data_IF_969578511639
#
_entry.id   IF_969578511639
#
_cell.length_a   1.000
_cell.length_b   1.000
_cell.length_c   1.000
_cell.angle_alpha   90.00
_cell.angle_beta   90.00
_cell.angle_gamma   90.00
#
_symmetry.space_group_name_H-M   'P 1'
#
loop_
_entity.id
_entity.type
_entity.pdbx_description
1 polymer ?
#
# COMPACT_ATOMS: atom_id res chain seq x y z
N UNK A 1 13.14 54.08 37.11
CA UNK A 1 11.76 54.20 36.86
C UNK A 1 10.78 52.90 36.32
N UNK A 2 10.02 52.47 36.82
CA UNK A 2 9.01 51.46 36.37
C UNK A 2 7.86 51.92 35.81
N UNK A 3 7.15 51.73 34.69
CA UNK A 3 5.83 51.70 34.82
C UNK A 3 5.30 50.18 34.09
N UNK A 4 4.35 49.64 34.76
CA UNK A 4 3.63 48.29 33.86
C UNK A 4 2.89 49.21 33.27
N UNK A 5 2.11 48.14 32.80
CA UNK A 5 0.53 48.76 32.21
C UNK A 5 -0.03 48.17 31.36
N UNK A 6 -0.98 47.43 31.51
CA UNK A 6 -1.59 46.14 30.59
C UNK A 6 -2.99 46.62 30.15
N UNK A 7 -3.18 46.38 29.18
CA UNK A 7 -4.53 46.69 28.62
C UNK A 7 -4.56 45.98 27.59
N UNK A 8 -5.95 45.00 27.74
CA UNK A 8 -6.41 44.01 26.86
C UNK A 8 -7.80 44.62 26.33
N UNK A 9 -7.78 44.75 24.94
CA UNK A 9 -8.87 45.40 24.48
C UNK A 9 -8.76 44.83 22.66
N UNK A 10 -9.46 44.02 21.62
CA UNK A 10 -10.84 43.51 21.76
C UNK A 10 -10.86 43.05 20.03
N UNK A 11 -11.10 41.90 19.94
CA UNK A 11 -11.93 41.72 18.71
C UNK A 11 -12.15 42.45 17.58
N UNK A 12 -11.49 41.91 16.53
CA UNK A 12 -12.28 41.90 14.81
C UNK A 12 -12.54 40.04 14.42
N UNK A 13 -13.73 40.06 14.55
CA UNK A 13 -14.19 39.06 13.97
C UNK A 13 -14.52 39.52 12.26
N UNK A 14 -13.43 39.14 11.55
CA UNK A 14 -13.73 39.44 9.95
C UNK A 14 -14.21 37.83 9.21
N UNK A 15 -15.76 38.58 9.61
CA UNK A 15 -16.52 37.34 8.40
C UNK A 15 -16.14 37.70 7.14
N UNK A 16 -15.44 36.20 6.45
CA UNK A 16 -15.58 36.58 5.22
C UNK A 16 -16.51 35.82 4.28
N UNK A 17 -17.81 36.28 4.21
CA UNK A 17 -18.49 35.78 3.16
C UNK A 17 -18.40 36.11 1.93
N UNK A 18 -17.63 34.92 1.29
CA UNK A 18 -17.52 34.84 -0.08
C UNK A 18 -18.51 34.08 -0.68
N UNK A 19 -19.37 34.16 -1.03
CA UNK A 19 -20.78 32.98 -1.49
C UNK A 19 -20.21 33.05 -2.89
N UNK A 20 -19.95 31.76 -3.98
CA UNK A 20 -20.15 31.37 -5.50
C UNK A 20 -18.53 31.62 -6.02
N UNK A 21 -17.64 30.90 -6.34
CA UNK A 21 -17.78 30.55 -7.78
C UNK A 21 -17.31 28.88 -7.08
N UNK A 22 -18.19 27.92 -8.16
CA UNK A 22 -18.08 26.16 -8.35
C UNK A 22 -16.61 26.22 -8.35
N UNK A 23 -15.82 25.63 -8.12
CA UNK A 23 -14.25 25.17 -8.21
C UNK A 23 -14.50 23.98 -7.29
N UNK A 24 -14.86 22.74 -7.64
CA UNK A 24 -15.08 21.40 -7.20
C UNK A 24 -13.78 21.64 -5.80
N UNK A 25 -13.85 21.58 -4.67
CA UNK A 25 -12.72 20.98 -4.00
C UNK A 25 -12.73 19.36 -3.84
N UNK A 26 -11.90 18.96 -4.89
CA UNK A 26 -11.91 17.37 -4.71
C UNK A 26 -11.94 17.51 -3.03
N UNK A 27 -12.64 16.95 -2.27
CA UNK A 27 -12.10 16.01 -0.88
C UNK A 27 -11.28 15.11 -1.22
N UNK A 28 -9.78 15.23 -0.18
CA UNK A 28 -9.41 13.76 -0.94
C UNK A 28 -9.93 12.75 -0.64
N UNK A 29 -10.20 11.90 -2.03
CA UNK A 29 -11.39 10.50 -1.58
C UNK A 29 -10.69 10.02 -0.66
N UNK A 30 -11.01 9.53 0.70
CA UNK A 30 -10.32 8.48 1.75
C UNK A 30 -9.94 7.45 0.94
N UNK A 31 -8.22 7.37 1.44
CA UNK A 31 -7.38 6.64 1.03
C UNK A 31 -8.46 5.11 1.96
N UNK A 32 -8.76 4.84 0.60
CA UNK A 32 -9.39 3.21 1.13
C UNK A 32 -8.74 2.46 2.42
N UNK A 33 -9.27 2.84 3.75
CA UNK A 33 -8.77 2.11 4.54
C UNK A 33 -8.79 0.41 4.88
N UNK A 34 -8.31 -0.06 4.66
CA UNK A 34 -8.38 -1.94 4.50
C UNK A 34 -9.43 -2.40 4.91
N UNK A 35 -10.54 -3.24 4.46
CA UNK A 35 -11.65 -3.03 4.98
C UNK A 35 -12.12 -4.42 5.65
N UNK A 36 -10.93 -5.13 6.00
CA UNK A 36 -11.20 -6.10 6.80
C UNK A 36 -9.88 -7.11 6.97
N UNK A 37 -9.71 -7.72 7.98
CA UNK A 37 -8.67 -9.20 8.29
C UNK A 37 -9.10 -10.01 7.66
N UNK A 38 -8.26 -10.75 6.66
CA UNK A 38 -8.53 -11.80 6.03
C UNK A 38 -7.04 -12.97 6.87
N UNK A 39 -7.84 -13.64 6.32
CA UNK A 39 -6.97 -15.18 6.77
C UNK A 39 -5.79 -15.50 5.43
N UNK A 40 -4.64 -15.53 6.38
CA UNK A 40 -3.23 -15.93 4.95
C UNK A 40 -3.75 -16.82 3.94
N UNK A 41 -4.41 -17.59 4.02
CA UNK A 41 -5.20 -18.65 2.97
C UNK A 41 -5.98 -18.08 2.18
N UNK A 42 -6.48 -16.92 2.17
CA UNK A 42 -7.66 -16.30 1.03
C UNK A 42 -7.03 -15.57 0.32
N UNK A 43 -5.94 -14.89 0.64
CA UNK A 43 -4.69 -14.35 -0.22
C UNK A 43 -4.02 -15.47 -0.81
N UNK A 44 -3.16 -16.55 -0.47
CA UNK A 44 -2.65 -17.84 -1.41
C UNK A 44 -3.63 -18.58 -2.36
N UNK A 45 -5.23 -18.52 -1.96
CA UNK A 45 -6.16 -19.22 -2.81
C UNK A 45 -6.46 -18.48 -3.69
N UNK A 46 -6.46 -17.00 -3.71
CA UNK A 46 -6.49 -15.96 -4.69
C UNK A 46 -5.24 -16.01 -5.58
N UNK A 47 -4.07 -15.92 -4.84
CA UNK A 47 -2.80 -15.86 -5.96
C UNK A 47 -2.07 -16.76 -6.59
N UNK A 48 -2.51 -17.88 -5.98
CA UNK A 48 -1.26 -18.88 -6.08
C UNK A 48 0.09 -19.28 -5.20
N UNK A 49 0.53 -18.10 -4.75
CA UNK A 49 1.55 -17.35 -4.05
C UNK A 49 1.16 -18.34 -2.33
N UNK A 50 2.68 -19.18 -2.18
CA UNK A 50 2.46 -19.69 -0.85
C UNK A 50 3.42 -18.57 -0.10
N UNK A 51 2.76 -18.15 1.25
CA UNK A 51 3.73 -17.21 2.36
C UNK A 51 4.32 -18.12 2.56
N UNK A 52 5.42 -18.33 2.96
CA UNK A 52 6.66 -19.16 3.58
C UNK A 52 6.24 -19.18 5.57
N UNK A 53 6.48 -20.41 5.70
CA UNK A 53 6.38 -20.30 7.05
C UNK A 53 7.65 -19.68 7.63
N UNK A 54 8.41 -19.60 7.61
CA UNK A 54 9.29 -18.63 7.93
C UNK A 54 8.83 -16.81 8.21
N UNK A 55 7.68 -16.24 7.46
CA UNK A 55 7.63 -14.97 7.78
C UNK A 55 6.97 -14.89 9.06
N UNK A 56 7.32 -13.47 9.28
CA UNK A 56 7.50 -12.43 10.61
C UNK A 56 5.84 -12.02 10.05
N UNK A 57 5.43 -11.24 11.09
CA UNK A 57 4.19 -10.17 10.76
C UNK A 57 3.69 -10.01 9.95
N UNK A 58 2.94 -11.44 9.73
CA UNK A 58 2.06 -11.73 8.31
C UNK A 58 0.79 -11.29 8.79
N UNK A 59 0.11 -9.92 7.48
CA UNK A 59 -0.54 -9.79 8.16
C UNK A 59 -1.43 -9.34 6.51
N UNK A 60 -3.07 -9.70 6.72
CA UNK A 60 -3.30 -9.88 5.49
C UNK A 60 -5.05 -9.12 5.59
N UNK A 61 -5.12 -8.15 4.44
CA UNK A 61 -6.49 -7.63 4.58
C UNK A 61 -7.10 -7.84 3.12
N UNK A 62 -8.41 -7.98 3.35
CA UNK A 62 -9.65 -7.43 2.39
C UNK A 62 -9.46 -5.91 1.84
N UNK A 63 -9.46 -5.59 0.76
CA UNK A 63 -9.67 -4.41 0.48
C UNK A 63 -11.20 -4.45 -0.15
N UNK A 64 -12.13 -3.58 0.44
CA UNK A 64 -13.86 -4.16 0.18
C UNK A 64 -13.75 -3.87 -1.81
N UNK A 65 -15.15 -4.58 -1.65
CA UNK A 65 -15.79 -5.49 -2.71
C UNK A 65 -16.56 -4.20 -3.51
N UNK A 66 -15.05 -4.19 -4.61
CA UNK A 66 -16.14 -3.20 -5.95
C UNK A 66 -16.44 -4.23 -7.04
N UNK A 67 -17.88 -5.03 -6.41
CA UNK A 67 -18.40 -5.82 -6.94
C UNK A 67 -18.07 -7.38 -6.67
N UNK A 68 -18.51 -8.42 -7.53
CA UNK A 68 -18.07 -9.55 -6.96
C UNK A 68 -16.72 -10.21 -7.21
N UNK A 69 -15.63 -9.41 -7.46
CA UNK A 69 -14.20 -9.58 -7.13
C UNK A 69 -13.33 -9.06 -6.64
N UNK A 70 -12.95 -10.29 -6.03
CA UNK A 70 -11.79 -10.82 -4.61
C UNK A 70 -10.66 -9.68 -4.75
N UNK A 71 -10.03 -9.06 -4.17
CA UNK A 71 -9.04 -8.38 -3.64
C UNK A 71 -8.46 -8.28 -2.17
N UNK A 72 -6.63 -8.65 -2.35
CA UNK A 72 -6.34 -9.38 -1.30
C UNK A 72 -5.13 -7.94 -1.29
N UNK A 73 -4.61 -7.57 0.20
CA UNK A 73 -3.55 -7.01 0.25
C UNK A 73 -2.28 -8.21 1.38
N UNK A 74 -1.07 -8.51 1.10
CA UNK A 74 -0.90 -9.16 2.34
C UNK A 74 0.87 -8.28 2.29
N UNK A 75 1.10 -7.87 3.74
CA UNK A 75 2.14 -7.65 4.01
C UNK A 75 3.15 -8.30 5.22
N UNK A 76 4.58 -8.83 5.33
CA UNK A 76 4.92 -9.68 6.19
C UNK A 76 6.23 -9.08 5.90
N UNK A 77 7.57 -10.02 6.98
CA UNK A 77 8.70 -10.33 6.96
C UNK A 77 9.32 -11.47 6.76
N UNK A 78 10.68 -11.56 5.56
CA UNK A 78 11.71 -12.85 5.38
C UNK A 78 12.62 -13.02 6.52
N UNK A 79 13.66 -13.46 6.51
CA UNK A 79 15.21 -13.84 6.51
C UNK A 79 15.55 -13.41 6.21
N UNK A 80 15.73 -13.23 4.27
CA UNK A 80 16.59 -13.05 3.16
C UNK A 80 15.91 -13.05 2.14
N UNK A 81 17.05 -12.49 0.51
CA UNK A 81 16.94 -12.29 -0.93
C UNK A 81 16.09 -13.51 -1.01
N UNK A 82 16.50 -14.85 -0.88
CA UNK A 82 16.10 -16.28 -1.46
C UNK A 82 14.61 -16.84 -1.32
N UNK A 83 14.41 -16.15 0.41
CA UNK A 83 12.88 -16.45 0.47
C UNK A 83 12.39 -15.97 -0.29
N UNK A 84 12.33 -14.28 -0.90
CA UNK A 84 11.37 -13.55 -1.64
C UNK A 84 11.27 -13.80 -2.83
N UNK A 85 12.73 -14.08 -3.62
CA UNK A 85 12.47 -14.33 -4.42
C UNK A 85 11.66 -15.93 -4.92
N UNK A 86 11.85 -17.22 -4.08
CA UNK A 86 10.86 -18.19 -4.05
C UNK A 86 9.06 -17.84 -3.54
N UNK A 87 8.74 -16.91 -3.12
CA UNK A 87 7.71 -16.42 -2.97
C UNK A 87 6.75 -15.83 -4.61
N UNK A 88 7.89 -14.96 -5.25
CA UNK A 88 7.24 -14.45 -6.32
C UNK A 88 7.31 -15.73 -7.18
N UNK A 89 7.92 -16.75 -6.95
CA UNK A 89 8.31 -17.78 -8.11
C UNK A 89 6.78 -18.77 -8.04
N UNK A 90 6.24 -19.40 -6.69
CA UNK A 90 5.38 -19.85 -6.52
C UNK A 90 4.13 -19.22 -6.91
N UNK A 91 3.90 -18.12 -6.62
CA UNK A 91 2.81 -17.07 -7.76
C UNK A 91 3.23 -17.57 -9.24
N UNK A 92 3.15 -18.04 -9.49
CA UNK A 92 3.86 -17.86 -10.91
C UNK A 92 4.26 -16.15 -11.63
N UNK A 93 4.55 -15.35 -10.26
CA UNK A 93 5.02 -13.83 -10.52
C UNK A 93 6.03 -13.52 -11.53
N UNK A 94 6.16 -13.06 -12.36
CA UNK A 94 7.25 -12.38 -13.03
C UNK A 94 8.42 -11.48 -12.27
N UNK A 95 9.73 -11.62 -11.97
CA UNK A 95 10.74 -11.12 -11.71
C UNK A 95 11.04 -9.95 -12.18
N UNK A 96 11.01 -8.59 -11.75
CA UNK A 96 11.55 -7.33 -12.40
C UNK A 96 12.53 -6.49 -11.36
N UNK A 97 13.67 -6.05 -11.59
CA UNK A 97 14.29 -5.37 -11.15
C UNK A 97 13.85 -3.90 -11.35
N UNK A 98 13.95 -2.59 -10.20
CA UNK A 98 13.61 -1.84 -10.01
C UNK A 98 14.57 -1.21 -10.31
N UNK A 99 14.95 0.13 -10.56
CA UNK A 99 15.54 0.76 -10.98
C UNK A 99 16.48 1.94 -10.17
N UNK A 100 15.45 2.29 -9.29
CA UNK A 100 15.38 3.73 -8.51
C UNK A 100 13.92 2.93 -7.57
N UNK A 101 14.24 3.42 -6.17
CA UNK A 101 12.86 3.99 -4.89
C UNK A 101 12.12 4.52 -5.95
N UNK A 102 12.30 5.98 -6.41
CA UNK A 102 11.23 6.17 -7.10
C UNK A 102 10.77 6.48 -8.51
N UNK A 103 10.93 5.28 -8.69
CA UNK A 103 10.36 4.23 -10.04
C UNK A 103 9.06 3.78 -9.14
N UNK A 104 8.82 2.75 -7.96
CA UNK A 104 7.50 2.84 -7.70
C UNK A 104 6.97 4.59 -6.94
N UNK A 105 5.77 4.69 -8.30
CA UNK A 105 4.88 5.94 -7.74
C UNK A 105 4.03 5.83 -6.79
N UNK A 106 3.85 6.97 -6.61
CA UNK A 106 3.30 7.25 -5.16
C UNK A 106 1.82 6.40 -5.33
N UNK A 107 1.06 6.26 -6.30
CA UNK A 107 -0.20 5.74 -6.42
C UNK A 107 0.25 3.91 -6.00
N UNK A 108 1.33 3.45 -6.76
CA UNK A 108 1.91 2.10 -6.44
C UNK A 108 1.75 2.10 -4.85
N UNK A 109 2.40 2.84 -4.22
CA UNK A 109 2.88 2.48 -3.19
C UNK A 109 1.96 2.61 -1.66
N UNK A 110 0.61 3.70 -2.48
CA UNK A 110 -0.74 3.82 -1.94
C UNK A 110 -1.48 2.78 -1.85
N UNK A 111 -1.35 1.90 -3.26
CA UNK A 111 -1.82 0.92 -3.71
C UNK A 111 -1.43 -0.13 -3.09
N UNK A 112 -0.22 -0.73 -2.63
CA UNK A 112 0.53 -1.77 -1.70
C UNK A 112 0.74 -1.26 -0.41
N UNK A 113 0.17 -0.38 0.25
CA UNK A 113 -0.13 -0.21 1.36
C UNK A 113 1.23 0.24 2.17
N UNK A 114 2.14 0.43 1.46
CA UNK A 114 3.86 1.34 1.45
C UNK A 114 3.48 1.95 2.33
N UNK A 115 2.78 3.13 2.19
CA UNK A 115 2.96 4.43 2.63
C UNK A 115 4.19 5.59 2.69
N UNK A 116 4.71 5.70 3.79
CA UNK A 116 5.61 6.59 3.89
C UNK A 116 7.04 5.39 4.15
N UNK A 117 6.96 4.13 3.94
CA UNK A 117 7.31 3.32 3.96
C UNK A 117 9.12 3.45 3.41
N UNK A 118 10.40 3.81 4.09
CA UNK A 118 11.46 3.67 2.78
C UNK A 118 11.70 2.37 2.17
N UNK A 119 12.30 2.81 0.77
CA UNK A 119 12.51 1.54 0.13
C UNK A 119 13.81 1.69 -0.18
N UNK A 120 14.69 0.49 0.25
CA UNK A 120 16.08 0.12 -0.16
C UNK A 120 16.17 -0.77 -1.39
N UNK A 121 16.55 -0.79 -2.29
CA UNK A 121 16.88 -1.82 -3.52
C UNK A 121 15.30 -2.57 -3.75
N UNK A 122 14.49 -1.62 -4.26
CA UNK A 122 13.06 -2.16 -4.45
C UNK A 122 13.11 -3.20 -5.34
N UNK A 123 12.06 -4.27 -5.45
CA UNK A 123 12.38 -5.35 -6.50
C UNK A 123 10.35 -5.45 -6.97
N UNK A 124 10.43 -5.34 -7.95
CA UNK A 124 8.55 -6.07 -8.28
C UNK A 124 8.59 -7.58 -8.93
N UNK A 125 7.48 -7.66 -8.39
CA UNK A 125 7.26 -8.97 -9.05
C UNK A 125 5.40 -8.78 -9.59
N UNK A 126 5.53 -9.09 -11.07
CA UNK A 126 4.14 -9.43 -11.43
C UNK A 126 4.16 -10.11 -12.98
N UNK A 127 2.66 -10.36 -12.64
CA UNK A 127 2.49 -11.77 -13.59
C UNK A 127 0.70 -10.73 -14.05
N UNK A 128 0.42 -11.32 -15.52
CA UNK A 128 -1.00 -11.63 -16.16
C UNK A 128 -1.10 -12.52 -16.87
N UNK A 129 -1.01 -13.83 -16.22
CA UNK A 129 -1.08 -15.01 -17.18
C UNK A 129 -2.48 -14.95 -18.28
N UNK A 130 -2.16 -15.24 -19.90
CA UNK A 130 -3.04 -15.12 -20.21
C UNK A 130 -3.95 -16.61 -19.71
N UNK A 131 -5.47 -16.21 -19.67
CA UNK A 131 -6.82 -17.11 -19.35
C UNK A 131 -6.42 -16.94 -17.98
N UNK A 132 -6.01 -16.09 -17.33
CA UNK A 132 -6.21 -15.92 -15.61
C UNK A 132 -7.10 -15.12 -15.44
N UNK A 133 -7.95 -14.50 -14.69
CA UNK A 133 -8.79 -13.19 -14.32
C UNK A 133 -7.87 -12.18 -13.15
N UNK A 134 -6.82 -12.99 -12.82
CA UNK A 134 -5.90 -12.46 -11.97
C UNK A 134 -4.68 -11.89 -11.85
N UNK A 135 -4.92 -10.55 -11.46
CA UNK A 135 -3.89 -9.52 -11.38
C UNK A 135 -3.05 -9.35 -10.15
N UNK A 136 -1.31 -9.93 -10.02
CA UNK A 136 -0.72 -10.34 -9.11
C UNK A 136 0.40 -9.19 -9.13
N UNK A 137 0.61 -8.71 -8.41
CA UNK A 137 2.09 -7.54 -7.70
C UNK A 137 2.25 -7.24 -6.62
N UNK A 138 3.62 -7.62 -6.53
CA UNK A 138 4.71 -7.35 -5.09
C UNK A 138 5.55 -6.84 -5.13
N UNK A 139 5.76 -5.77 -4.09
CA UNK A 139 6.85 -4.95 -3.98
C UNK A 139 7.30 -5.23 -2.80
N UNK A 140 8.99 -5.73 -3.02
CA UNK A 140 9.64 -5.82 -1.67
C UNK A 140 11.10 -4.94 -1.41
N UNK A 141 11.22 -4.78 -0.56
CA UNK A 141 12.62 -3.66 -0.08
C UNK A 141 13.18 -4.52 0.99
N UNK A 142 14.39 -3.50 0.85
CA UNK A 142 15.62 -4.00 1.84
C UNK A 142 15.96 -3.38 2.97
N UNK A 143 15.00 -2.69 4.06
CA UNK A 143 15.04 -1.30 4.38
C UNK A 143 16.62 -1.77 5.99
N UNK A 144 16.00 -3.21 6.58
CA UNK A 144 17.35 -3.33 7.47
C UNK A 144 17.86 -4.62 7.46
N UNK A 145 19.30 -4.80 6.82
CA UNK A 145 20.20 -5.64 7.22
C UNK A 145 19.95 -6.66 6.32
N UNK A 146 19.54 -8.07 6.73
CA UNK A 146 19.51 -9.16 5.98
C UNK A 146 17.72 -9.74 5.77
N UNK A 147 17.05 -8.75 6.45
CA UNK A 147 15.97 -8.83 6.10
C UNK A 147 14.84 -8.19 4.86
N UNK A 148 13.85 -8.78 4.68
CA UNK A 148 12.93 -8.47 3.42
C UNK A 148 11.67 -7.82 4.04
N UNK A 149 11.03 -6.70 4.06
CA UNK A 149 9.64 -6.32 3.88
C UNK A 149 8.67 -6.74 2.45
N UNK A 150 7.91 -7.10 2.60
CA UNK A 150 7.10 -7.74 1.26
C UNK A 150 5.83 -7.15 1.47
N UNK A 151 5.16 -6.41 0.15
CA UNK A 151 3.74 -6.31 0.10
C UNK A 151 3.29 -6.13 -0.89
N UNK A 152 2.81 -7.80 -1.01
CA UNK A 152 1.64 -8.22 -2.06
C UNK A 152 0.55 -7.83 -2.28
N UNK A 153 0.07 -7.63 -3.35
CA UNK A 153 -1.20 -7.56 -3.72
C UNK A 153 -2.05 -8.31 -4.82
N UNK A 154 -3.04 -8.88 -4.96
CA UNK A 154 -4.03 -10.11 -5.37
C UNK A 154 -5.32 -9.50 -5.52
N UNK A 155 -5.85 -9.31 -7.02
CA UNK A 155 -7.07 -9.17 -7.14
C UNK A 155 -7.48 -9.55 -8.68
N UNK A 156 -8.45 -9.68 -8.34
CA UNK A 156 -9.67 -10.85 -9.62
C UNK A 156 -9.87 -9.32 -10.79
N UNK A 157 -9.81 -9.64 -11.77
CA UNK A 157 -10.05 -8.57 -13.03
C UNK A 157 -11.26 -9.08 -13.96
N UNK A 158 -11.98 -8.22 -14.03
CA UNK A 158 -13.12 -8.33 -14.85
C UNK A 158 -13.17 -7.89 -16.44
N UNK A 159 -13.63 -8.75 -17.37
CA UNK A 159 -13.52 -8.91 -18.90
C UNK A 159 -14.33 -8.01 -19.49
#
# INVERSE_FOLDING_TARGET
MTQRGTTLALTAVLTVLLAGCFGNEEEPEPTAEPTAAAEPSDFEELSGAEIPESAESVEVFSVGDSGSLRKYVATFTLSDEEEAKAFCESGKIGYYRVLSAGDVVEEERERHFIGETELVDPVRCTSVKQGENVDRSVVFSYPEGERVSVWALTQEVGW
#
